data_IF_781291880591
#
_entry.id   IF_781291880591
#
_cell.length_a   1.000
_cell.length_b   1.000
_cell.length_c   1.000
_cell.angle_alpha   90.00
_cell.angle_beta   90.00
_cell.angle_gamma   90.00
#
_symmetry.space_group_name_H-M   'P 1'
#
loop_
_entity.id
_entity.type
_entity.pdbx_description
1 polymer ?
#
# COMPACT_ATOMS: atom_id res chain seq x y z
N UNK A 1 9.83 -1.47 -7.37
CA UNK A 1 8.31 -1.55 -8.11
C UNK A 1 8.19 -0.10 -8.75
N UNK A 2 7.94 0.31 -9.85
CA UNK A 2 7.62 1.34 -10.48
C UNK A 2 5.85 1.63 -10.96
N UNK A 3 5.85 3.03 -10.33
CA UNK A 3 4.71 3.25 -9.98
C UNK A 3 4.37 4.37 -10.88
N UNK A 4 3.99 4.97 -11.99
CA UNK A 4 3.44 5.99 -12.40
C UNK A 4 4.83 7.16 -12.52
N UNK A 5 6.14 6.30 -13.35
CA UNK A 5 7.45 6.65 -13.71
C UNK A 5 8.16 6.49 -12.40
N UNK A 6 7.79 6.47 -11.16
CA UNK A 6 8.71 6.35 -9.70
C UNK A 6 8.92 5.33 -9.31
N UNK A 7 10.29 5.05 -8.84
CA UNK A 7 10.56 3.40 -8.40
C UNK A 7 10.29 3.32 -7.07
N UNK A 8 9.30 2.21 -6.16
CA UNK A 8 9.31 2.25 -5.13
C UNK A 8 9.81 1.18 -4.39
N UNK A 9 10.50 1.53 -3.01
CA UNK A 9 10.92 0.31 -2.44
C UNK A 9 9.75 -0.52 -2.05
N UNK A 10 9.93 -1.97 -1.80
CA UNK A 10 8.82 -2.73 -1.56
C UNK A 10 9.35 -3.97 -0.16
N UNK A 11 9.54 -3.34 0.83
CA UNK A 11 10.14 -4.47 1.71
C UNK A 11 9.37 -5.13 3.15
N UNK A 12 8.64 -5.82 3.69
CA UNK A 12 7.31 -5.73 4.29
C UNK A 12 8.07 -5.62 5.77
N UNK A 13 7.43 -4.54 6.20
CA UNK A 13 8.05 -3.98 8.00
C UNK A 13 6.51 -4.09 8.80
N UNK A 14 7.60 -3.85 10.42
CA UNK A 14 6.52 -4.21 11.32
C UNK A 14 5.50 -2.98 10.79
N UNK A 15 5.79 -1.62 10.36
CA UNK A 15 5.52 -0.14 10.03
C UNK A 15 4.22 -0.50 9.27
N UNK A 16 4.16 -1.54 8.42
CA UNK A 16 3.24 -1.38 8.13
C UNK A 16 2.05 -2.30 8.26
N UNK A 17 2.44 -2.74 8.83
CA UNK A 17 1.03 -3.45 10.06
C UNK A 17 0.38 -2.57 10.83
N UNK A 18 1.56 -1.53 11.40
CA UNK A 18 0.74 -0.62 12.34
C UNK A 18 -0.11 0.63 11.08
N UNK A 19 0.17 1.09 9.89
CA UNK A 19 -0.61 1.97 8.83
C UNK A 19 -1.50 1.11 8.58
N UNK A 20 -1.53 0.06 8.35
CA UNK A 20 -3.08 -0.55 8.30
C UNK A 20 -4.09 -0.50 9.49
N UNK A 21 -3.33 -1.12 10.81
CA UNK A 21 -4.41 -0.40 11.46
C UNK A 21 -4.76 1.09 11.88
N UNK A 22 -3.94 1.65 11.41
CA UNK A 22 -4.11 3.37 11.75
C UNK A 22 -5.54 3.57 10.61
N UNK A 23 -5.12 3.36 9.86
CA UNK A 23 -6.09 3.54 8.02
C UNK A 23 -7.58 2.87 8.55
N UNK A 24 -7.33 1.28 8.84
CA UNK A 24 -8.83 0.43 8.82
C UNK A 24 -9.80 0.82 9.97
N UNK A 25 -8.66 0.97 11.37
CA UNK A 25 -9.03 1.42 12.68
C UNK A 25 -9.63 -0.44 13.46
N UNK A 26 -9.04 -1.62 12.80
CA UNK A 26 -8.88 -2.56 13.12
C UNK A 26 -7.82 -3.45 13.03
N UNK A 27 -7.88 -4.41 13.72
CA UNK A 27 -6.52 -5.49 13.29
C UNK A 27 -6.29 -5.62 12.58
N UNK A 28 -5.07 -5.98 11.79
CA UNK A 28 -4.84 -6.76 10.62
C UNK A 28 -5.21 -8.17 10.61
N UNK A 29 -6.13 -7.99 9.48
CA UNK A 29 -6.37 -9.13 8.88
C UNK A 29 -7.18 -9.03 7.28
N UNK A 30 -6.75 -10.27 6.28
CA UNK A 30 -6.89 -10.04 5.22
C UNK A 30 -8.09 -10.83 4.88
N UNK A 31 -8.92 -10.61 4.46
CA UNK A 31 -10.29 -10.82 4.35
C UNK A 31 -10.58 -11.21 3.04
N UNK A 32 -10.42 -9.85 1.84
CA UNK A 32 -10.83 -9.37 0.72
C UNK A 32 -9.95 -9.02 0.04
N UNK A 33 -9.84 -8.79 -0.93
CA UNK A 33 -9.18 -8.43 -2.26
C UNK A 33 -8.68 -7.20 -2.09
N UNK A 34 -9.66 -6.06 -1.43
CA UNK A 34 -10.04 -4.72 -1.28
C UNK A 34 -8.72 -4.60 0.46
N UNK A 35 -8.87 -5.47 0.98
CA UNK A 35 -7.65 -5.63 2.24
C UNK A 35 -6.23 -5.88 1.76
N UNK A 36 -6.62 -6.90 0.84
CA UNK A 36 -4.78 -7.52 0.81
C UNK A 36 -3.92 -6.10 -0.09
N UNK A 37 -5.05 -5.44 -0.80
CA UNK A 37 -4.41 -4.16 -1.63
C UNK A 37 -4.01 -2.98 -0.73
N UNK A 38 -4.98 -3.00 0.30
CA UNK A 38 -4.97 -1.66 1.38
C UNK A 38 -3.66 -2.31 2.04
N UNK A 39 -3.22 -3.51 2.66
CA UNK A 39 -2.04 -3.63 3.18
C UNK A 39 -0.96 -3.73 2.13
N UNK A 40 -0.83 -4.11 0.88
CA UNK A 40 -0.18 -3.46 -0.14
C UNK A 40 0.55 -1.90 0.03
N UNK A 41 -0.50 -1.55 -0.02
CA UNK A 41 -0.05 0.04 -0.06
C UNK A 41 0.35 0.64 1.30
N UNK A 42 0.08 -0.09 2.28
CA UNK A 42 0.52 0.44 3.83
C UNK A 42 2.12 -0.43 3.38
N UNK A 43 2.40 -1.22 2.99
CA UNK A 43 4.08 -1.50 2.60
C UNK A 43 4.17 -0.66 2.20
N UNK A 44 4.32 -0.03 0.61
CA UNK A 44 4.63 0.81 -0.14
C UNK A 44 5.06 2.19 1.07
N UNK A 45 3.86 2.82 1.59
CA UNK A 45 3.83 3.59 2.28
C UNK A 45 4.70 3.46 3.45
N UNK A 46 5.13 2.44 4.22
CA UNK A 46 6.28 2.30 5.09
C UNK A 46 7.15 2.41 4.67
N UNK A 47 7.53 1.99 3.66
CA UNK A 47 9.14 2.07 2.78
C UNK A 47 9.64 3.08 1.96
N UNK A 48 8.06 3.99 1.79
CA UNK A 48 8.26 5.08 0.97
C UNK A 48 7.80 6.47 1.86
N UNK A 49 8.18 6.86 3.09
CA UNK A 49 7.40 7.66 3.60
C UNK A 49 7.11 9.20 3.06
N UNK A 50 8.16 9.71 2.29
CA UNK A 50 7.74 10.59 1.39
C UNK A 50 7.04 10.75 0.29
N UNK A 51 6.13 9.65 0.03
CA UNK A 51 5.81 9.49 -0.85
C UNK A 51 4.36 10.27 -1.18
N UNK A 52 3.60 10.62 -1.82
CA UNK A 52 2.64 11.14 -2.09
C UNK A 52 0.96 10.79 -2.45
N UNK A 53 1.31 9.36 -2.97
CA UNK A 53 0.81 8.59 -3.47
C UNK A 53 -0.80 7.74 -2.81
N UNK A 54 -1.70 8.15 -3.50
CA UNK A 54 -3.30 7.27 -2.56
C UNK A 54 -3.34 6.25 -3.13
N UNK A 55 -4.08 5.47 -2.42
CA UNK A 55 -4.76 4.68 -2.69
C UNK A 55 -5.15 4.15 -3.60
N UNK A 56 -5.80 5.77 -4.28
CA UNK A 56 -6.79 5.32 -5.18
C UNK A 56 -5.46 5.38 -6.72
N UNK A 57 -4.74 6.30 -6.47
CA UNK A 57 -3.52 6.19 -7.46
C UNK A 57 -2.98 5.21 -7.93
N UNK A 58 -2.75 4.34 -6.28
CA UNK A 58 -2.22 3.20 -6.97
C UNK A 58 -3.30 1.95 -7.57
N UNK A 59 -4.55 2.20 -7.45
CA UNK A 59 -5.43 1.27 -7.66
C UNK A 59 -5.30 1.61 -9.12
N UNK A 60 -5.59 2.50 -10.21
CA UNK A 60 -5.06 3.25 -11.02
C UNK A 60 -3.75 2.92 -11.63
N UNK A 61 -2.81 2.92 -11.07
CA UNK A 61 -1.55 1.86 -11.80
C UNK A 61 -1.72 0.29 -11.62
N UNK A 62 -2.14 -0.38 -10.91
CA UNK A 62 -2.27 -1.84 -11.02
C UNK A 62 -3.68 -1.83 -12.41
N UNK A 63 -4.22 -1.06 -12.79
CA UNK A 63 -5.55 -1.21 -13.55
C UNK A 63 -4.72 -1.46 -14.46
N UNK A 64 -3.78 -0.34 -15.01
CA UNK A 64 -3.43 0.30 -16.25
C UNK A 64 -2.59 -0.83 -16.55
N UNK A 65 -1.77 -1.75 -15.94
CA UNK A 65 -0.85 -2.40 -15.78
C UNK A 65 -2.00 -4.28 -16.30
N UNK A 66 -2.98 -4.16 -16.23
CA UNK A 66 -3.67 -5.46 -16.50
C UNK A 66 -3.99 -5.41 -18.00
#
# INVERSE_FOLDING_TARGET
MTIKGQDYKLKYTLRALFIYEQITGKAFELKTITDEYLFFYCVLMANNPDSSLTFEELIEAIDEDM
#
